data_IF_419614105304
#
_entry.id   IF_419614105304
#
_cell.length_a   1.000
_cell.length_b   1.000
_cell.length_c   1.000
_cell.angle_alpha   90.00
_cell.angle_beta   90.00
_cell.angle_gamma   90.00
#
_symmetry.space_group_name_H-M   'P 1'
#
loop_
_entity.id
_entity.type
_entity.pdbx_description
1 polymer ?
#
# COMPACT_ATOMS: atom_id res chain seq x y z
N UNK A 1 -3.37 -3.83 -14.20
CA UNK A 1 -3.81 -3.28 -13.40
C UNK A 1 -2.63 -3.11 -12.28
N UNK A 2 -2.47 -1.92 -11.69
CA UNK A 2 -1.27 -1.14 -10.51
C UNK A 2 -1.74 -1.13 -9.24
N UNK A 3 -1.38 -1.45 -8.53
CA UNK A 3 -1.56 -1.88 -6.95
C UNK A 3 -0.14 -1.20 -6.36
N UNK A 4 -0.75 -0.79 -5.48
CA UNK A 4 0.67 -0.26 -4.43
C UNK A 4 -0.13 -0.95 -3.16
N UNK A 5 0.98 -1.46 -2.30
CA UNK A 5 1.00 -1.95 -1.34
C UNK A 5 1.84 -1.24 -0.38
N UNK A 6 0.83 -0.65 0.84
CA UNK A 6 2.05 0.08 1.88
C UNK A 6 1.96 -0.30 2.49
N UNK A 7 3.26 -0.98 3.64
CA UNK A 7 3.52 -1.82 4.43
C UNK A 7 4.67 -1.51 5.02
N UNK A 8 4.88 -1.68 6.35
CA UNK A 8 6.23 -1.57 7.27
C UNK A 8 6.68 -3.00 7.42
N UNK A 9 6.16 -3.91 6.98
CA UNK A 9 6.40 -5.49 7.22
C UNK A 9 7.79 -5.61 6.76
N UNK A 10 9.02 -6.26 7.32
CA UNK A 10 10.37 -6.68 7.53
C UNK A 10 10.49 -8.00 6.88
N UNK A 11 9.34 -8.75 6.29
CA UNK A 11 9.02 -9.93 6.06
C UNK A 11 9.37 -9.59 4.71
N UNK A 12 9.49 -10.50 3.10
CA UNK A 12 8.88 -10.45 1.85
C UNK A 12 7.72 -10.30 2.09
N UNK A 13 7.34 -9.43 0.64
CA UNK A 13 5.99 -8.69 0.86
C UNK A 13 5.23 -10.31 -0.17
N UNK A 14 5.41 -11.06 -0.36
CA UNK A 14 4.92 -12.52 -0.78
C UNK A 14 4.21 -12.92 0.51
N UNK A 15 5.39 -12.65 1.71
CA UNK A 15 4.06 -13.07 2.88
C UNK A 15 3.15 -12.15 3.61
N UNK A 16 3.25 -11.08 3.12
CA UNK A 16 2.28 -10.16 3.41
C UNK A 16 0.88 -10.52 2.75
N UNK A 17 0.70 -10.23 1.58
CA UNK A 17 -0.29 -10.75 0.81
C UNK A 17 -0.07 -11.50 -0.06
N UNK A 18 0.39 -13.56 -0.16
CA UNK A 18 0.77 -14.32 -0.73
C UNK A 18 -0.31 -13.86 -2.17
N UNK A 19 -1.44 -13.99 -1.92
CA UNK A 19 -2.51 -13.94 -3.41
C UNK A 19 -2.33 -12.90 -4.31
N UNK A 20 -1.45 -12.06 -4.10
CA UNK A 20 -0.84 -11.52 -5.14
C UNK A 20 -0.20 -11.92 -5.90
N UNK A 21 0.72 -12.61 -5.70
CA UNK A 21 1.42 -13.34 -6.84
C UNK A 21 0.68 -14.01 -7.77
N UNK A 22 -0.68 -14.36 -7.83
CA UNK A 22 -1.04 -14.83 -8.20
C UNK A 22 -2.18 -14.44 -9.62
N UNK A 23 -1.74 -13.66 -9.75
CA UNK A 23 -2.59 -12.58 -10.85
C UNK A 23 -1.73 -12.15 -10.99
N UNK A 24 -1.48 -11.67 -12.67
CA UNK A 24 -1.23 -10.80 -14.07
C UNK A 24 -1.65 -9.06 -13.02
N UNK A 25 -0.78 -8.69 -12.43
CA UNK A 25 -1.20 -7.62 -12.05
C UNK A 25 0.54 -7.15 -11.42
N UNK A 26 0.90 -5.60 -11.71
CA UNK A 26 1.79 -4.49 -10.97
C UNK A 26 1.66 -4.55 -9.40
N UNK A 27 2.76 -4.95 -8.55
CA UNK A 27 2.51 -4.34 -7.25
C UNK A 27 3.94 -3.41 -7.30
N UNK A 28 3.69 -2.74 -6.55
CA UNK A 28 4.61 -1.34 -6.17
C UNK A 28 3.93 -1.68 -4.39
N UNK A 29 5.35 -1.64 -4.25
CA UNK A 29 5.46 -1.47 -2.59
C UNK A 29 6.48 -0.69 -1.95
N UNK A 30 5.99 0.07 -0.70
CA UNK A 30 5.99 1.37 -0.55
C UNK A 30 6.06 1.10 1.29
N UNK A 31 6.68 2.20 2.00
CA UNK A 31 6.46 2.39 3.70
C UNK A 31 5.23 2.88 3.89
N UNK A 32 4.61 2.29 4.89
CA UNK A 32 3.19 2.63 5.37
C UNK A 32 2.80 4.11 5.89
N UNK A 33 3.07 4.74 4.93
CA UNK A 33 3.36 6.65 5.16
C UNK A 33 2.91 7.22 4.11
N UNK A 34 2.17 8.64 4.25
CA UNK A 34 1.25 9.21 3.09
C UNK A 34 2.65 9.99 2.06
N UNK A 35 3.57 10.76 2.57
CA UNK A 35 4.74 10.96 2.07
C UNK A 35 5.65 9.62 0.65
N UNK A 36 5.10 8.77 1.17
CA UNK A 36 5.41 7.58 -0.02
C UNK A 36 5.19 7.66 -1.15
N UNK A 37 3.55 7.74 -1.62
CA UNK A 37 2.73 8.42 -2.47
C UNK A 37 3.25 9.54 -3.22
N UNK A 38 3.86 10.24 -2.52
CA UNK A 38 4.27 11.62 -3.17
C UNK A 38 5.58 11.79 -4.53
N UNK A 39 6.60 11.01 -3.99
CA UNK A 39 7.68 10.98 -4.69
C UNK A 39 7.71 9.74 -5.78
N UNK A 40 6.47 9.38 -6.39
CA UNK A 40 6.13 8.87 -7.60
C UNK A 40 5.57 9.73 -8.80
N UNK A 41 5.84 9.75 -9.69
CA UNK A 41 5.21 10.36 -11.12
C UNK A 41 4.02 8.53 -10.94
N UNK A 42 3.58 8.08 -10.13
CA UNK A 42 2.51 6.99 -10.34
C UNK A 42 1.29 7.45 -10.01
N UNK A 43 0.49 8.95 -10.51
CA UNK A 43 -0.59 9.29 -10.33
C UNK A 43 -1.49 8.45 -10.53
N UNK A 44 -1.76 6.67 -11.23
CA UNK A 44 -2.54 6.15 -11.81
C UNK A 44 -1.93 4.39 -11.11
N UNK A 45 -2.26 4.40 -9.94
CA UNK A 45 -2.48 3.04 -9.30
C UNK A 45 -3.90 2.97 -9.24
N UNK A 46 -4.29 1.49 -9.13
CA UNK A 46 -6.00 1.37 -9.52
C UNK A 46 -6.65 1.06 -8.32
N UNK A 47 -5.45 0.59 -6.94
CA UNK A 47 -6.13 0.15 -5.82
C UNK A 47 -4.63 0.36 -5.13
N UNK A 48 -4.94 0.44 -3.63
CA UNK A 48 -4.16 1.34 -2.45
C UNK A 48 -4.38 0.43 -1.73
N UNK A 49 -3.54 -0.71 -0.92
CA UNK A 49 -3.57 -1.85 -0.03
C UNK A 49 -2.70 -0.81 0.99
N UNK A 50 -3.24 -0.97 2.49
CA UNK A 50 -2.62 -0.65 3.77
C UNK A 50 -2.65 -1.46 4.45
N UNK A 51 -1.19 -2.39 4.81
CA UNK A 51 -0.98 -3.09 5.94
C UNK A 51 -1.24 -2.97 7.49
N UNK A 52 -2.39 -3.65 8.03
CA UNK A 52 -2.92 -3.08 8.86
C UNK A 52 -2.47 -4.31 10.35
N UNK A 53 -1.46 -5.62 9.80
CA UNK A 53 -1.52 -6.12 10.23
C UNK A 53 -0.50 -6.29 12.20
N UNK A 54 0.17 -5.14 11.69
CA UNK A 54 0.53 -5.26 13.22
C UNK A 54 -0.03 -4.18 13.84
N UNK A 55 -0.72 -2.87 13.19
CA UNK A 55 -0.56 -1.59 13.56
C UNK A 55 -2.06 -1.17 13.01
N UNK A 56 -3.39 -1.73 13.56
CA UNK A 56 -4.34 -0.90 13.49
C UNK A 56 -4.91 -0.08 13.18
N UNK A 57 -4.67 1.05 14.22
CA UNK A 57 -4.57 1.92 14.59
C UNK A 57 -3.42 3.19 13.86
N UNK A 58 -2.65 2.83 13.43
CA UNK A 58 -1.59 3.45 12.84
C UNK A 58 -2.41 3.40 11.13
N UNK A 59 -2.68 2.28 10.88
CA UNK A 59 -3.23 2.24 9.32
C UNK A 59 -4.68 2.75 9.24
N UNK A 60 -5.44 2.85 10.33
CA UNK A 60 -6.82 3.52 10.29
C UNK A 60 -6.40 5.13 9.84
N UNK A 61 -5.36 5.55 10.55
CA UNK A 61 -5.50 7.31 11.11
C UNK A 61 -4.58 7.30 9.19
N UNK A 62 -3.62 6.94 8.86
CA UNK A 62 -3.14 6.47 7.31
C UNK A 62 -4.43 6.62 6.50
N UNK A 63 -4.81 5.61 6.40
CA UNK A 63 -6.50 5.45 5.46
C UNK A 63 -7.82 6.51 5.85
N UNK A 64 -7.76 7.41 6.38
CA UNK A 64 -8.31 8.81 6.49
C UNK A 64 -7.24 9.89 5.87
N UNK A 65 -6.33 9.91 6.02
CA UNK A 65 -5.45 10.69 5.65
C UNK A 65 -5.44 10.89 3.60
N UNK A 66 -4.90 9.39 3.67
CA UNK A 66 -5.44 9.12 1.77
C UNK A 66 -6.70 9.80 1.54
N UNK A 67 -7.70 9.46 2.15
CA UNK A 67 -9.48 9.60 2.15
C UNK A 67 -9.16 11.22 1.72
N UNK A 68 -8.56 11.62 2.80
CA UNK A 68 -8.51 13.35 2.47
C UNK A 68 -7.76 14.01 0.95
N UNK A 69 -6.85 13.28 0.96
CA UNK A 69 -6.32 13.59 -0.34
C UNK A 69 -7.02 13.34 -1.64
N UNK A 70 -8.22 12.52 -1.79
CA UNK A 70 -8.36 12.16 -2.73
C UNK A 70 -8.25 11.01 -3.69
N UNK A 71 -7.39 9.92 -2.67
CA UNK A 71 -6.87 8.93 -3.23
C UNK A 71 -8.09 7.82 -2.48
#
# INVERSE_FOLDING_TARGET
MHIVLMTDASQPTTEVLPALGLLNHHVRIVPARLDSLLNDVAGNEDVVIVDARMDLAGARTLCKMLSSTGV
#
